data_IF_029681650948
#
_entry.id   IF_029681650948
#
_cell.length_a   1.000
_cell.length_b   1.000
_cell.length_c   1.000
_cell.angle_alpha   90.00
_cell.angle_beta   90.00
_cell.angle_gamma   90.00
#
_symmetry.space_group_name_H-M   'P 1'
#
loop_
_entity.id
_entity.type
_entity.pdbx_description
1 polymer ?
#
# COMPACT_ATOMS: atom_id res chain seq x y z
N UNK A 1 -20.59 -23.93 -3.19
CA UNK A 1 -21.38 -23.08 -3.25
C UNK A 1 -20.22 -21.97 -4.94
N UNK A 2 -21.58 -21.57 -5.35
CA UNK A 2 -20.78 -21.77 -7.28
C UNK A 2 -20.13 -20.37 -7.66
N UNK A 3 -19.02 -20.82 -7.81
CA UNK A 3 -17.61 -19.24 -8.24
C UNK A 3 -18.05 -18.67 -9.23
N UNK A 4 -18.00 -17.49 -8.56
CA UNK A 4 -18.48 -16.67 -10.18
C UNK A 4 -17.08 -16.41 -10.70
N UNK A 5 -17.19 -16.83 -11.69
CA UNK A 5 -15.94 -16.74 -12.55
C UNK A 5 -16.47 -15.13 -13.37
N UNK A 6 -15.11 -14.43 -13.57
CA UNK A 6 -15.61 -13.57 -14.26
C UNK A 6 -14.13 -13.04 -15.23
N UNK A 7 -13.48 -12.71 -16.65
CA UNK A 7 -12.83 -13.07 -17.43
C UNK A 7 -12.54 -11.15 -17.33
N UNK A 8 -11.53 -10.72 -17.74
CA UNK A 8 -11.54 -10.36 -19.38
C UNK A 8 -10.62 -10.09 -19.61
N UNK A 9 -10.16 -10.70 -21.17
CA UNK A 9 -9.78 -10.70 -22.22
C UNK A 9 -9.11 -9.24 -22.89
N UNK A 10 -7.92 -8.81 -23.35
CA UNK A 10 -7.34 -7.81 -23.99
C UNK A 10 -8.46 -7.27 -24.78
N UNK A 11 -8.50 -5.95 -25.00
CA UNK A 11 -9.16 -4.97 -25.68
C UNK A 11 -8.31 -3.50 -25.64
N UNK A 12 -7.39 -3.13 -26.84
CA UNK A 12 -6.68 -2.05 -27.10
C UNK A 12 -7.68 -1.31 -27.50
N UNK A 13 -8.31 -0.41 -27.16
CA UNK A 13 -8.97 0.50 -27.76
C UNK A 13 -7.82 1.76 -27.55
N UNK A 14 -6.83 1.77 -28.69
CA UNK A 14 -6.52 2.94 -29.14
C UNK A 14 -7.43 4.30 -29.62
N UNK A 15 -7.64 4.94 -28.56
CA UNK A 15 -7.75 6.69 -28.80
C UNK A 15 -6.26 7.01 -28.76
N UNK A 16 -6.48 7.72 -30.15
CA UNK A 16 -5.03 8.16 -30.06
C UNK A 16 -5.17 9.86 -29.87
N UNK A 17 -4.80 10.69 -28.72
CA UNK A 17 -5.06 11.92 -28.52
C UNK A 17 -3.79 12.66 -28.43
N UNK A 18 -3.27 13.57 -29.80
CA UNK A 18 -2.37 14.11 -29.57
C UNK A 18 -1.81 14.92 -28.59
N UNK A 19 -0.61 14.95 -28.12
CA UNK A 19 -0.44 15.38 -27.12
C UNK A 19 0.06 16.71 -27.16
N UNK A 20 -0.09 17.99 -26.60
CA UNK A 20 -0.06 19.26 -26.66
C UNK A 20 1.61 19.65 -26.46
N UNK A 21 2.61 20.04 -27.51
CA UNK A 21 3.80 20.59 -27.34
C UNK A 21 3.97 21.37 -26.41
N UNK A 22 5.20 21.23 -25.68
CA UNK A 22 5.63 22.35 -24.51
C UNK A 22 6.55 22.90 -25.42
N UNK A 23 6.19 24.86 -25.60
CA UNK A 23 6.86 25.82 -26.39
C UNK A 23 7.65 26.04 -24.51
N UNK A 24 9.08 26.50 -25.27
CA UNK A 24 9.99 27.06 -24.27
C UNK A 24 9.57 28.36 -23.73
N UNK A 25 10.48 28.17 -22.55
CA UNK A 25 11.19 29.70 -21.94
C UNK A 25 9.43 29.71 -21.05
N UNK A 26 10.03 29.84 -19.57
CA UNK A 26 10.09 30.81 -18.70
C UNK A 26 10.43 29.96 -17.29
N UNK A 27 11.66 30.79 -17.08
CA UNK A 27 12.53 30.57 -15.92
C UNK A 27 11.62 31.66 -14.80
N UNK A 28 11.58 31.31 -13.65
CA UNK A 28 11.52 31.54 -12.23
C UNK A 28 11.99 31.03 -11.09
N UNK A 29 12.98 31.61 -10.72
CA UNK A 29 13.45 31.72 -9.36
C UNK A 29 12.70 31.42 -8.09
N UNK A 30 13.55 30.22 -7.35
CA UNK A 30 13.54 30.54 -5.78
C UNK A 30 12.62 30.53 -5.02
N UNK A 31 12.32 29.31 -4.32
CA UNK A 31 11.91 29.19 -2.78
C UNK A 31 12.74 28.34 -2.40
N UNK A 32 13.69 29.13 -0.98
CA UNK A 32 14.31 28.31 0.07
C UNK A 32 13.77 28.37 1.13
N UNK A 33 13.37 26.99 1.45
CA UNK A 33 13.36 26.75 2.79
C UNK A 33 14.48 26.31 3.77
N UNK A 34 14.64 27.13 4.44
CA UNK A 34 15.44 27.02 5.24
C UNK A 34 15.62 25.59 6.51
N UNK A 35 16.77 24.98 6.99
CA UNK A 35 16.93 24.38 7.78
C UNK A 35 17.54 25.29 8.65
N UNK A 36 16.72 25.89 9.95
CA UNK A 36 17.12 26.66 11.13
C UNK A 36 17.87 25.56 11.86
N UNK A 37 19.17 25.72 11.73
CA UNK A 37 19.99 25.43 13.22
C UNK A 37 19.77 26.23 14.24
N UNK A 38 18.93 25.94 15.36
CA UNK A 38 19.90 26.52 16.85
C UNK A 38 20.15 25.48 17.96
N UNK A 39 21.14 25.15 18.15
CA UNK A 39 21.95 24.71 19.24
C UNK A 39 23.03 23.95 19.43
N UNK A 40 23.61 24.40 19.91
CA UNK A 40 25.34 23.31 20.43
C UNK A 40 24.62 22.21 21.75
N UNK A 41 24.61 20.57 20.54
CA UNK A 41 24.63 19.71 21.85
C UNK A 41 25.85 19.53 22.56
N UNK A 42 26.37 19.96 23.52
CA UNK A 42 27.48 19.99 24.64
C UNK A 42 27.21 18.14 24.86
N UNK A 43 28.08 16.91 24.73
CA UNK A 43 28.05 16.36 25.40
C UNK A 43 29.25 16.60 26.36
N UNK A 44 28.80 16.17 27.58
CA UNK A 44 29.59 16.67 28.71
C UNK A 44 30.47 15.07 29.20
N UNK A 45 31.45 14.82 28.48
CA UNK A 45 32.37 13.95 28.69
C UNK A 45 33.12 14.24 30.76
N UNK A 46 32.10 13.38 31.34
CA UNK A 46 32.67 13.33 32.69
C UNK A 46 33.22 11.93 33.43
N UNK A 47 34.81 12.24 32.92
CA UNK A 47 35.58 11.07 33.52
C UNK A 47 36.28 10.87 34.83
N UNK A 48 36.08 10.59 35.86
CA UNK A 48 36.83 10.60 36.91
C UNK A 48 37.11 9.16 37.39
N UNK A 49 38.38 8.67 37.72
CA UNK A 49 38.61 7.59 38.02
C UNK A 49 38.21 7.13 39.15
N UNK A 50 38.68 5.73 39.80
CA UNK A 50 39.57 5.29 40.04
C UNK A 50 39.29 3.57 40.25
N UNK A 51 40.36 2.83 39.77
CA UNK A 51 40.87 1.31 40.28
C UNK A 51 39.58 0.47 40.65
N UNK A 52 40.27 -0.56 39.91
CA UNK A 52 39.52 -2.25 41.33
C UNK A 52 39.27 -3.05 39.83
N UNK A 53 40.58 -4.25 39.54
CA UNK A 53 40.48 -5.43 39.84
C UNK A 53 39.26 -6.45 38.00
N UNK A 54 40.36 -6.76 37.43
CA UNK A 54 39.70 -7.75 36.67
C UNK A 54 39.42 -8.93 37.07
N UNK A 55 37.98 -9.42 36.63
CA UNK A 55 37.32 -10.65 36.38
C UNK A 55 36.78 -10.77 34.96
N UNK A 56 37.40 -11.94 34.31
CA UNK A 56 37.00 -11.96 33.22
C UNK A 56 35.93 -13.29 33.05
N UNK A 57 34.72 -13.15 32.56
CA UNK A 57 33.74 -13.89 32.05
C UNK A 57 32.12 -13.08 31.76
N UNK A 58 31.90 -12.72 30.34
CA UNK A 58 30.92 -12.85 30.02
C UNK A 58 30.38 -13.02 28.30
N UNK A 59 29.72 -14.46 28.07
CA UNK A 59 29.66 -13.98 26.99
C UNK A 59 29.21 -13.80 25.81
N UNK A 60 29.96 -13.24 24.23
CA UNK A 60 29.13 -12.79 23.09
C UNK A 60 28.02 -13.01 23.25
N UNK A 61 27.27 -11.05 23.18
CA UNK A 61 25.98 -10.86 22.46
C UNK A 61 26.97 -10.35 21.08
N UNK A 62 27.24 -11.34 19.87
CA UNK A 62 27.06 -11.39 19.06
C UNK A 62 26.01 -11.58 17.59
N UNK A 63 25.57 -10.62 16.98
CA UNK A 63 24.34 -10.68 15.85
C UNK A 63 22.70 -9.53 16.28
N UNK A 64 22.94 -9.10 16.01
CA UNK A 64 22.46 -7.86 15.54
C UNK A 64 22.37 -7.01 14.40
N UNK A 65 22.32 -8.25 13.11
CA UNK A 65 22.82 -8.11 11.71
C UNK A 65 21.19 -8.73 11.08
N UNK A 66 20.11 -7.63 11.51
CA UNK A 66 19.22 -7.56 10.01
C UNK A 66 18.46 -6.20 10.40
N UNK A 67 19.03 -5.32 9.60
CA UNK A 67 18.30 -3.77 10.05
C UNK A 67 16.69 -3.63 9.50
N UNK A 68 15.82 -4.16 10.61
CA UNK A 68 14.55 -4.19 10.52
C UNK A 68 14.53 -2.31 10.76
N UNK A 69 14.00 -1.73 10.30
CA UNK A 69 14.01 0.21 10.52
C UNK A 69 13.24 0.01 11.77
N UNK A 70 13.56 0.68 13.06
CA UNK A 70 12.84 1.05 13.79
C UNK A 70 11.42 1.94 13.76
N UNK A 71 11.16 2.14 12.83
CA UNK A 71 10.00 3.14 12.48
C UNK A 71 9.22 1.95 11.82
N UNK A 72 9.43 0.91 11.25
CA UNK A 72 8.68 -0.04 10.63
C UNK A 72 7.90 -0.89 11.81
N UNK A 73 8.91 -1.08 12.48
CA UNK A 73 8.50 -1.98 13.73
C UNK A 73 7.63 -0.89 14.48
N UNK A 74 7.91 0.29 14.71
CA UNK A 74 6.67 1.11 15.86
C UNK A 74 5.50 1.81 14.90
N UNK A 75 5.74 1.58 13.93
CA UNK A 75 4.59 2.05 12.61
C UNK A 75 3.54 0.76 12.86
N UNK A 76 4.40 -0.47 12.43
CA UNK A 76 3.39 -1.91 12.34
C UNK A 76 2.69 -1.67 14.02
N UNK A 77 3.31 -2.06 15.43
CA UNK A 77 3.01 -1.76 16.43
C UNK A 77 1.73 -0.73 16.37
N UNK A 78 1.82 0.44 15.81
CA UNK A 78 0.68 1.55 15.49
C UNK A 78 -0.59 1.12 15.21
N UNK A 79 -0.36 0.46 13.98
CA UNK A 79 -1.62 0.37 13.35
C UNK A 79 -2.35 -1.00 14.08
N UNK A 80 -1.38 -1.61 14.39
CA UNK A 80 -2.15 -3.01 15.32
C UNK A 80 -2.78 -2.52 16.33
N UNK A 81 -2.47 -1.56 17.15
CA UNK A 81 -3.48 -0.64 18.00
C UNK A 81 -4.33 0.15 17.73
N UNK A 82 -4.93 0.56 16.76
CA UNK A 82 -5.86 1.27 16.28
C UNK A 82 -7.49 0.76 16.42
N UNK A 83 -7.17 -0.51 16.89
CA UNK A 83 -8.82 -1.29 16.98
C UNK A 83 -9.44 -1.41 15.24
N UNK A 84 -10.47 -1.80 15.58
CA UNK A 84 -11.14 -2.22 14.08
C UNK A 84 -11.43 -1.07 13.57
N UNK A 85 -11.68 -0.98 12.04
CA UNK A 85 -11.89 -0.21 11.38
C UNK A 85 -13.70 -0.58 11.27
N UNK A 86 -14.65 0.35 11.05
CA UNK A 86 -15.87 0.24 10.81
C UNK A 86 -16.10 -1.11 9.51
N UNK A 87 -16.60 -2.05 10.23
CA UNK A 87 -17.45 -3.36 9.36
C UNK A 87 -15.98 -4.30 9.08
N UNK A 88 -14.82 -3.66 9.59
CA UNK A 88 -13.98 -4.89 9.24
C UNK A 88 -13.62 -5.17 10.84
N UNK A 89 -13.06 -7.26 10.79
CA UNK A 89 -12.07 -7.61 11.39
C UNK A 89 -10.53 -6.92 11.53
N UNK A 90 -10.02 -7.44 12.79
CA UNK A 90 -8.92 -7.05 12.61
C UNK A 90 -7.56 -7.14 12.09
N UNK A 91 -7.61 -8.44 10.65
CA UNK A 91 -6.92 -8.57 9.75
C UNK A 91 -7.33 -7.35 8.46
N UNK A 92 -8.49 -7.52 8.29
CA UNK A 92 -8.67 -6.58 7.27
C UNK A 92 -8.59 -5.32 7.92
N UNK A 93 -8.57 -4.42 8.75
CA UNK A 93 -8.20 -3.55 9.70
C UNK A 93 -6.55 -3.23 9.82
N UNK A 94 -6.08 -4.13 9.89
CA UNK A 94 -4.28 -4.08 9.48
C UNK A 94 -4.10 -3.68 8.14
N UNK A 95 -4.68 -4.61 7.01
CA UNK A 95 -4.63 -4.09 5.76
C UNK A 95 -4.89 -3.15 5.26
N UNK A 96 -6.01 -2.08 6.00
CA UNK A 96 -6.92 -1.30 5.04
C UNK A 96 -5.90 -0.26 5.80
N UNK A 97 -5.61 0.09 7.13
CA UNK A 97 -4.36 0.93 7.61
C UNK A 97 -3.21 0.89 6.70
N UNK A 98 -2.63 -0.75 6.26
CA UNK A 98 -1.71 0.05 5.12
C UNK A 98 -1.89 0.65 3.65
N UNK A 99 -2.88 -0.10 3.28
CA UNK A 99 -3.88 0.59 2.14
C UNK A 99 -3.76 2.46 2.19
N UNK A 100 -4.07 2.61 3.24
CA UNK A 100 -4.58 4.43 3.76
C UNK A 100 -3.20 4.74 3.81
N UNK A 101 -1.99 4.48 4.62
CA UNK A 101 -0.52 5.23 4.67
C UNK A 101 -0.12 5.24 3.11
N UNK A 102 -0.30 4.05 2.29
CA UNK A 102 0.52 4.02 1.03
C UNK A 102 -0.62 5.71 -0.29
N UNK A 103 -1.89 5.39 0.19
CA UNK A 103 -2.26 6.68 -0.68
C UNK A 103 -1.86 7.62 0.19
N UNK A 104 -1.84 8.25 1.65
CA UNK A 104 -1.31 9.09 2.02
C UNK A 104 0.34 9.61 1.42
N UNK A 105 1.39 8.27 1.53
CA UNK A 105 2.73 8.55 0.51
C UNK A 105 2.46 9.25 -0.79
N UNK A 106 1.17 8.37 -1.32
CA UNK A 106 1.28 9.09 -2.74
C UNK A 106 1.02 10.28 -3.28
N UNK A 107 -0.10 11.03 -2.15
CA UNK A 107 -0.73 12.43 -2.48
C UNK A 107 -1.95 12.48 -3.28
N UNK A 108 -2.45 11.20 -3.21
CA UNK A 108 -3.80 10.99 -3.90
C UNK A 108 -4.86 11.47 -3.29
N UNK A 109 -5.12 11.53 -1.79
CA UNK A 109 -6.29 12.38 -1.06
C UNK A 109 -7.31 11.58 -0.51
N UNK A 110 -8.28 12.00 -0.66
CA UNK A 110 -9.53 10.92 -0.31
C UNK A 110 -10.23 10.28 -1.56
N UNK A 111 -9.97 11.04 -2.55
CA UNK A 111 -10.31 10.25 -3.83
C UNK A 111 -9.34 8.71 -4.29
N UNK A 112 -8.02 8.61 -3.76
CA UNK A 112 -6.99 7.63 -3.62
C UNK A 112 -7.47 6.67 -2.59
N UNK A 113 -8.08 7.32 -1.41
CA UNK A 113 -8.50 6.13 -0.07
C UNK A 113 -10.21 6.11 -0.80
N UNK A 114 -10.29 6.39 -1.26
CA UNK A 114 -12.66 5.69 -1.61
C UNK A 114 -12.69 4.82 -2.48
N UNK A 115 -10.74 4.88 -4.06
CA UNK A 115 -10.63 3.94 -5.01
C UNK A 115 -9.87 3.12 -4.13
N UNK A 116 -9.26 2.66 -3.51
CA UNK A 116 -8.31 2.16 -3.20
C UNK A 116 -9.16 1.21 -2.35
N UNK A 117 -9.94 1.44 -1.26
CA UNK A 117 -10.33 0.75 -0.26
C UNK A 117 -11.95 0.16 -0.80
N UNK A 118 -12.02 0.75 -1.76
CA UNK A 118 -13.79 0.28 -2.47
C UNK A 118 -13.05 -1.02 -3.63
N UNK A 119 -11.75 -0.28 -3.83
CA UNK A 119 -11.48 -1.85 -4.93
C UNK A 119 -10.89 -3.15 -3.67
N UNK A 120 -10.10 -2.93 -3.09
CA UNK A 120 -9.56 -3.78 -1.89
C UNK A 120 -10.82 -4.71 -1.59
N UNK A 121 -12.13 -3.82 -1.43
CA UNK A 121 -13.62 -4.46 -0.65
C UNK A 121 -13.95 -5.50 -1.57
N UNK A 122 -14.05 -5.10 -2.73
CA UNK A 122 -14.63 -6.21 -3.84
C UNK A 122 -13.79 -7.12 -4.39
N UNK A 123 -12.10 -7.01 -4.38
CA UNK A 123 -11.58 -7.82 -5.37
C UNK A 123 -11.33 -8.90 -3.80
N UNK A 124 -10.95 -8.90 -2.43
CA UNK A 124 -10.63 -9.83 -1.52
C UNK A 124 -11.09 -9.81 -0.15
N UNK A 125 -12.36 -8.65 0.03
CA UNK A 125 -12.79 -8.08 1.33
C UNK A 125 -11.52 -7.77 2.24
N UNK A 126 -10.93 -7.31 1.37
CA UNK A 126 -9.23 -6.84 2.22
C UNK A 126 -8.60 -7.52 2.90
N UNK A 127 -8.35 -8.67 2.28
CA UNK A 127 -7.79 -9.95 2.47
C UNK A 127 -6.75 -9.87 1.65
N UNK A 128 -5.29 -10.67 1.88
CA UNK A 128 -3.81 -10.89 0.99
C UNK A 128 -4.54 -12.34 0.71
N UNK A 129 -4.63 -12.71 -0.72
CA UNK A 129 -5.45 -14.02 -0.50
C UNK A 129 -4.02 -14.63 -1.59
N UNK A 130 -3.62 -16.09 -1.27
CA UNK A 130 -2.61 -16.57 -2.31
C UNK A 130 -3.37 -17.01 -3.62
N UNK A 131 -2.83 -18.06 -4.13
CA UNK A 131 -3.56 -18.49 -5.70
C UNK A 131 -1.89 -20.19 -5.77
N UNK A 132 -3.08 -20.92 -5.78
CA UNK A 132 -2.39 -22.09 -5.98
C UNK A 132 -1.65 -22.52 -7.84
N UNK A 133 -2.55 -21.39 -8.30
CA UNK A 133 -1.72 -21.32 -9.60
C UNK A 133 -0.37 -20.58 -9.68
N UNK A 134 -0.29 -19.52 -8.64
CA UNK A 134 0.89 -19.08 -8.49
C UNK A 134 1.64 -19.67 -7.16
N UNK A 135 2.22 -20.85 -7.35
CA UNK A 135 2.79 -21.64 -6.01
C UNK A 135 3.82 -20.73 -4.87
N UNK A 136 4.72 -19.95 -5.61
CA UNK A 136 5.59 -18.89 -5.07
C UNK A 136 4.68 -17.88 -3.69
N UNK A 137 3.26 -17.71 -4.51
CA UNK A 137 2.42 -16.90 -3.45
C UNK A 137 2.23 -17.74 -2.40
N UNK A 138 1.83 -18.89 -2.39
CA UNK A 138 1.89 -19.62 -1.32
C UNK A 138 2.75 -19.67 -0.30
N UNK A 139 4.01 -18.72 -0.64
CA UNK A 139 5.28 -19.08 0.55
C UNK A 139 4.90 -17.77 1.19
N UNK A 140 4.39 -17.09 1.09
CA UNK A 140 4.45 -15.88 1.97
C UNK A 140 2.94 -15.59 2.59
N UNK A 141 3.04 -14.71 3.98
CA UNK A 141 1.64 -14.49 4.66
C UNK A 141 0.80 -14.31 3.98
N UNK A 142 -0.50 -15.10 4.16
CA UNK A 142 -1.79 -14.61 3.49
C UNK A 142 -3.03 -15.21 4.46
N UNK A 143 -3.88 -14.61 4.18
CA UNK A 143 -5.12 -14.30 5.04
C UNK A 143 -6.45 -15.44 4.46
N UNK A 144 -6.09 -16.35 3.49
CA UNK A 144 -6.67 -17.46 2.34
C UNK A 144 -6.45 -17.59 1.12
N UNK A 145 -7.28 -18.14 0.20
CA UNK A 145 -6.93 -18.41 -1.30
C UNK A 145 -7.71 -18.77 -2.32
N UNK A 146 -7.21 -17.35 -3.29
CA UNK A 146 -8.26 -17.33 -4.07
C UNK A 146 -7.93 -18.16 -5.15
N UNK A 147 -8.82 -18.56 -6.40
CA UNK A 147 -8.59 -19.39 -7.19
C UNK A 147 -9.27 -18.92 -9.01
N UNK A 148 -8.77 -17.24 -8.66
CA UNK A 148 -9.18 -16.83 -10.26
C UNK A 148 -8.10 -16.65 -10.74
N UNK A 149 -7.75 -17.34 -12.03
CA UNK A 149 -6.39 -17.75 -12.95
C UNK A 149 -5.64 -17.66 -12.10
N UNK A 150 -4.53 -16.39 -12.01
CA UNK A 150 -3.06 -16.00 -11.18
C UNK A 150 -3.31 -14.89 -10.84
N UNK A 151 -4.77 -14.36 -10.09
CA UNK A 151 -4.71 -13.61 -9.33
C UNK A 151 -4.19 -13.79 -7.97
N UNK A 152 -3.70 -12.59 -7.16
CA UNK A 152 -2.82 -13.07 -5.92
C UNK A 152 -3.17 -11.12 -4.97
N UNK A 153 -3.11 -11.44 -4.06
CA UNK A 153 -3.02 -10.46 -2.53
C UNK A 153 -4.28 -9.41 -3.22
N UNK A 154 -4.12 -8.62 -2.08
CA UNK A 154 -5.01 -7.84 -1.56
C UNK A 154 -5.98 -6.81 -3.05
N UNK A 155 -5.46 -6.91 -4.12
CA UNK A 155 -6.09 -6.12 -5.19
C UNK A 155 -6.52 -7.38 -6.56
N UNK A 156 -6.51 -8.45 -5.87
CA UNK A 156 -6.37 -9.90 -6.97
C UNK A 156 -5.51 -9.25 -8.31
N UNK A 157 -4.27 -9.21 -8.26
CA UNK A 157 -3.25 -8.48 -9.23
C UNK A 157 -2.69 -9.76 -9.82
N UNK A 158 -3.05 -10.17 -11.41
CA UNK A 158 -2.29 -10.71 -12.22
C UNK A 158 -1.58 -10.90 -12.04
N UNK A 159 -0.21 -12.35 -11.93
CA UNK A 159 0.91 -12.66 -11.46
C UNK A 159 1.71 -12.59 -13.42
N UNK A 160 0.93 -12.65 -14.32
CA UNK A 160 1.10 -12.16 -15.45
C UNK A 160 1.32 -11.07 -15.84
N UNK A 161 0.97 -9.96 -15.37
CA UNK A 161 1.40 -8.22 -15.42
C UNK A 161 1.81 -8.07 -13.95
N UNK A 162 1.47 -8.53 -13.12
CA UNK A 162 2.52 -8.02 -11.64
C UNK A 162 4.07 -9.17 -11.34
N UNK A 163 4.72 -9.01 -12.06
CA UNK A 163 5.41 -10.02 -11.57
C UNK A 163 6.23 -10.42 -10.63
N UNK A 164 6.69 -9.07 -9.31
CA UNK A 164 7.46 -9.71 -8.13
C UNK A 164 5.58 -9.54 -7.32
N UNK A 165 5.77 -10.85 -7.49
CA UNK A 165 4.78 -11.24 -6.40
C UNK A 165 5.06 -11.24 -5.13
N UNK A 166 6.12 -11.34 -4.15
CA UNK A 166 6.68 -10.90 -2.89
C UNK A 166 5.72 -9.73 -2.89
N UNK A 167 5.49 -8.43 -3.50
CA UNK A 167 5.18 -7.37 -3.65
C UNK A 167 4.03 -7.22 -3.75
N UNK A 168 3.11 -8.13 -4.50
CA UNK A 168 1.95 -8.40 -4.50
C UNK A 168 1.04 -9.42 -3.41
N UNK A 169 1.89 -9.66 -2.50
CA UNK A 169 1.74 -10.16 -1.42
C UNK A 169 1.81 -9.74 0.08
N UNK A 170 1.74 -8.23 -0.27
CA UNK A 170 1.85 -7.60 0.40
C UNK A 170 0.86 -6.44 0.45
N UNK A 171 0.06 -5.90 1.25
CA UNK A 171 -1.17 -4.89 1.38
C UNK A 171 -0.59 -3.42 1.06
N UNK A 172 0.37 -2.66 1.50
CA UNK A 172 1.47 -1.68 1.23
C UNK A 172 1.84 -1.68 -0.23
N UNK A 173 2.63 -2.59 -0.69
CA UNK A 173 3.65 -3.09 -2.07
C UNK A 173 2.35 -2.61 -2.74
N UNK A 174 1.17 -4.01 -3.02
CA UNK A 174 0.44 -4.38 -3.89
C UNK A 174 -0.56 -3.05 -4.18
N UNK A 175 -0.72 -2.26 -2.87
CA UNK A 175 -1.32 -0.61 -3.00
C UNK A 175 -0.47 0.33 -3.69
N UNK A 176 0.81 0.60 -4.03
CA UNK A 176 1.75 1.24 -4.57
C UNK A 176 1.77 1.02 -5.90
N UNK A 177 1.97 -0.32 -6.03
CA UNK A 177 1.32 -0.78 -7.55
C UNK A 177 0.03 -0.40 -8.17
N UNK A 178 -0.56 -0.51 -7.48
CA UNK A 178 -2.55 -0.41 -8.22
C UNK A 178 -2.63 1.17 -8.22
N UNK A 179 -2.43 2.21 -6.89
CA UNK A 179 -1.99 3.64 -7.48
C UNK A 179 -1.33 4.17 -8.33
N UNK A 180 -0.49 3.26 -9.11
CA UNK A 180 0.71 4.07 -9.83
C UNK A 180 -0.37 3.47 -11.17
N UNK A 181 -1.15 2.56 -11.54
CA UNK A 181 -1.85 2.10 -12.48
C UNK A 181 -2.83 3.19 -12.25
N UNK A 182 -3.77 3.02 -11.25
CA UNK A 182 -4.61 4.47 -11.19
C UNK A 182 -4.51 5.79 -11.74
N UNK A 183 -3.19 5.80 -11.32
CA UNK A 183 -2.78 7.70 -12.16
C UNK A 183 -2.86 8.07 -13.33
N UNK A 184 -2.99 6.73 -14.19
CA UNK A 184 -3.09 6.41 -15.26
C UNK A 184 -4.61 6.54 -15.93
N UNK A 185 -5.25 6.85 -15.22
CA UNK A 185 -6.90 6.70 -15.41
C UNK A 185 -7.25 8.16 -15.71
N UNK A 186 -7.71 8.61 -16.60
CA UNK A 186 -7.84 10.41 -17.37
C UNK A 186 -9.02 10.30 -16.04
N UNK A 187 -8.75 12.13 -15.52
CA UNK A 187 -9.48 12.72 -14.76
C UNK A 187 -10.05 11.96 -13.29
N UNK A 188 -9.25 10.60 -12.80
CA UNK A 188 -9.87 9.86 -11.79
C UNK A 188 -9.98 10.58 -11.00
N UNK A 189 -9.54 12.01 -10.45
CA UNK A 189 -9.95 12.67 -9.06
C UNK A 189 -11.26 13.18 -9.05
N UNK A 190 -11.91 13.30 -10.13
CA UNK A 190 -13.11 13.74 -10.03
C UNK A 190 -14.16 12.74 -10.83
N UNK A 191 -13.74 11.51 -11.51
CA UNK A 191 -14.75 10.68 -11.52
C UNK A 191 -15.30 9.74 -10.41
N UNK A 192 -16.49 9.59 -10.65
CA UNK A 192 -17.29 8.24 -9.99
C UNK A 192 -16.24 7.35 -9.50
N UNK A 193 -16.17 6.88 -8.17
CA UNK A 193 -15.05 5.65 -7.28
C UNK A 193 -15.88 4.61 -8.24
N UNK A 194 -16.53 4.36 -8.69
CA UNK A 194 -16.92 2.62 -9.12
C UNK A 194 -16.28 2.97 -10.82
N UNK A 195 -16.35 3.72 -11.08
CA UNK A 195 -16.08 4.23 -12.25
C UNK A 195 -14.67 3.76 -12.23
N UNK A 196 -13.89 4.64 -11.70
CA UNK A 196 -12.45 4.18 -11.14
C UNK A 196 -12.03 3.11 -11.13
N UNK A 197 -12.43 2.38 -10.16
CA UNK A 197 -11.99 1.21 -9.91
C UNK A 197 -12.54 0.24 -11.30
N UNK A 198 -13.29 0.55 -11.68
CA UNK A 198 -13.72 -0.64 -12.80
C UNK A 198 -12.49 -0.22 -14.14
N UNK A 199 -12.27 1.30 -14.19
CA UNK A 199 -11.31 1.37 -14.99
C UNK A 199 -9.71 0.87 -14.69
N UNK A 200 -9.42 0.66 -13.50
CA UNK A 200 -8.12 0.22 -13.21
C UNK A 200 -8.09 -1.61 -13.44
N UNK A 201 -9.27 -2.41 -12.84
CA UNK A 201 -9.09 -3.39 -13.34
C UNK A 201 -9.29 -3.92 -14.06
N UNK A 202 -10.55 -3.45 -14.83
CA UNK A 202 -11.12 -3.45 -16.20
C UNK A 202 -11.76 -5.06 -15.90
N UNK A 203 -12.74 -5.07 -15.16
CA UNK A 203 -13.56 -6.21 -14.27
C UNK A 203 -14.84 -6.18 -15.69
N UNK A 204 -15.66 -7.80 -15.84
CA UNK A 204 -17.02 -7.51 -16.46
C UNK A 204 -18.08 -7.71 -15.59
N UNK A 205 -17.74 -7.05 -14.59
CA UNK A 205 -19.06 -6.51 -13.20
C UNK A 205 -19.13 -5.03 -13.09
N UNK A 206 -19.42 -4.02 -13.95
CA UNK A 206 -19.03 -2.95 -13.65
C UNK A 206 -19.47 -2.49 -12.51
N UNK A 207 -20.89 -3.01 -11.84
CA UNK A 207 -21.80 -2.53 -10.57
C UNK A 207 -20.98 -3.46 -9.62
N UNK A 208 -20.44 -4.22 -9.32
CA UNK A 208 -19.76 -4.93 -8.37
C UNK A 208 -18.73 -4.10 -7.48
N UNK A 209 -18.22 -2.93 -7.76
CA UNK A 209 -17.47 -1.67 -7.15
C UNK A 209 -18.75 -0.88 -6.57
N UNK A 210 -19.84 -0.52 -7.13
CA UNK A 210 -20.55 0.52 -6.03
C UNK A 210 -21.45 -0.24 -4.97
N UNK A 211 -21.21 -1.55 -4.50
CA UNK A 211 -21.76 -2.20 -3.72
C UNK A 211 -21.05 -1.48 -2.48
N UNK A 212 -19.86 -1.40 -2.41
CA UNK A 212 -18.70 -1.26 -1.42
C UNK A 212 -18.35 0.25 -1.10
N UNK A 213 -18.68 1.29 -2.31
CA UNK A 213 -18.41 2.30 -1.65
C UNK A 213 -19.17 3.17 -0.59
N UNK A 214 -20.75 2.66 -0.11
CA UNK A 214 -21.11 3.24 1.02
C UNK A 214 -19.90 3.07 2.45
N UNK A 215 -19.21 1.28 2.18
CA UNK A 215 -18.55 0.98 3.33
C UNK A 215 -17.56 1.95 3.65
N UNK A 216 -16.60 2.17 2.44
CA UNK A 216 -15.42 2.92 1.62
C UNK A 216 -15.37 4.07 2.48
N UNK A 217 -16.36 4.65 2.00
CA UNK A 217 -16.69 6.15 3.30
C UNK A 217 -15.92 6.01 4.41
N UNK A 218 -17.27 5.04 5.18
CA UNK A 218 -16.46 4.94 6.52
C UNK A 218 -15.48 4.79 7.11
N UNK A 219 -14.55 4.04 6.62
CA UNK A 219 -13.65 3.63 6.53
C UNK A 219 -12.40 4.62 6.89
N UNK A 220 -12.43 5.65 5.22
CA UNK A 220 -11.45 6.20 4.91
C UNK A 220 -11.86 7.53 5.80
N UNK A 221 -12.92 8.00 6.31
CA UNK A 221 -13.28 8.68 7.76
C UNK A 221 -12.87 8.52 8.96
N UNK A 222 -12.70 6.97 9.11
CA UNK A 222 -12.10 6.24 10.47
C UNK A 222 -10.34 6.91 10.35
N UNK A 223 -10.09 6.64 9.10
CA UNK A 223 -8.49 6.50 9.35
C UNK A 223 -7.98 7.32 8.05
N UNK A 224 -8.06 8.10 7.68
CA UNK A 224 -7.52 8.88 6.37
C UNK A 224 -7.23 10.64 6.57
#
# INVERSE_FOLDING_TARGET
>A
MKGLSIFAALAVFGITIAAPTPGPDSVDEGVSFGISNNGPIVVRDDVSGVDGVVDEHEAAVDTVKDGLDLRSISTNKHIASRGNLPGLDPSQSRNAWAIMQEVKKSGTGWQGCMVAITTALTESNIRILANHAVPASLQFPNEGVGADYDSVGIYQQRAQWYNDISCSMRADCSTRAFIIRMKTVGNWQGTDVAVVCQAVQISEKPTAYQKWVGLAVQICKAGF
#
